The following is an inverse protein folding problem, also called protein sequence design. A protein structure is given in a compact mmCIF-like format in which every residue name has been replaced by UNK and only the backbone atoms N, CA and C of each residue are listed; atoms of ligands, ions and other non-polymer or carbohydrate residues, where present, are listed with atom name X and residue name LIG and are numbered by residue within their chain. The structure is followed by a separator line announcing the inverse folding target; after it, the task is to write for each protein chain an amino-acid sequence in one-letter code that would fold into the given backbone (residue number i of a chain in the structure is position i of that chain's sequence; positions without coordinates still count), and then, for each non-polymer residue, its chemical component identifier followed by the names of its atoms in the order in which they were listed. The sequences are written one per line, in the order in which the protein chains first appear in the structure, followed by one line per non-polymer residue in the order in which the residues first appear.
data_IF_388267210919
#
_entry.id   IF_388267210919
#
_cell.length_a   1.000
_cell.length_b   1.000
_cell.length_c   1.000
_cell.angle_alpha   90.00
_cell.angle_beta   90.00
_cell.angle_gamma   90.00
#
_symmetry.space_group_name_H-M   'P 1'
#
loop_
_entity.id
_entity.type
_entity.pdbx_description
1 polymer ?
#
# COMPACT_ATOMS: atom_id res chain seq x y z
N UNK A 1 -11.44 1.25 2.42
CA UNK A 1 -10.41 2.08 2.50
C UNK A 1 -9.81 2.84 1.25
N UNK A 2 -9.78 3.74 0.93
CA UNK A 2 -9.56 4.49 -0.36
C UNK A 2 -8.25 5.11 -0.55
N UNK A 3 -7.15 5.18 -1.10
CA UNK A 3 -6.02 6.26 -1.25
C UNK A 3 -6.73 7.30 -1.82
N UNK A 4 -6.79 8.46 -0.90
CA UNK A 4 -6.37 9.62 -2.12
C UNK A 4 -5.51 10.66 -2.21
N UNK A 5 -4.28 10.27 -1.92
CA UNK A 5 -3.32 10.93 -1.73
C UNK A 5 -2.13 10.04 -2.06
N UNK A 6 -1.09 10.97 -2.66
CA UNK A 6 0.72 9.88 -2.75
C UNK A 6 1.26 10.71 -2.57
N UNK A 7 2.61 10.46 -2.26
CA UNK A 7 3.92 11.01 -2.37
C UNK A 7 4.57 9.62 -3.24
N UNK A 8 5.83 10.20 -3.88
CA UNK A 8 7.08 9.34 -4.12
C UNK A 8 6.49 8.33 -5.36
N UNK A 9 5.40 8.48 -5.82
CA UNK A 9 5.32 7.34 -7.05
C UNK A 9 6.23 7.18 -8.29
N UNK A 10 5.94 6.27 -7.78
CA UNK A 10 7.33 5.06 -9.36
C UNK A 10 6.32 4.66 -10.58
N UNK A 11 6.30 5.08 -11.69
CA UNK A 11 5.88 4.57 -13.16
C UNK A 11 4.96 3.65 -12.75
N UNK A 12 4.07 3.46 -13.59
CA UNK A 12 2.46 3.66 -13.46
C UNK A 12 2.16 2.30 -12.51
N UNK A 13 1.50 2.62 -11.86
CA UNK A 13 0.67 1.40 -9.88
C UNK A 13 -0.52 1.34 -10.65
N UNK A 14 -1.10 0.42 -11.52
CA UNK A 14 -2.27 0.12 -12.05
C UNK A 14 -3.36 0.20 -10.90
N UNK A 15 -4.23 0.62 -10.60
CA UNK A 15 -5.67 0.62 -9.57
C UNK A 15 -6.00 -1.11 -9.47
N UNK A 16 -5.51 -1.85 -8.44
CA UNK A 16 -5.98 -3.03 -8.11
C UNK A 16 -6.66 -2.91 -7.03
N UNK A 17 -7.90 -3.28 -7.07
CA UNK A 17 -8.68 -3.68 -5.76
C UNK A 17 -7.88 -4.85 -5.23
N UNK A 18 -7.75 -4.75 -3.84
CA UNK A 18 -6.99 -5.88 -3.01
C UNK A 18 -7.57 -6.71 -2.07
N UNK A 19 -7.87 -8.00 -2.12
CA UNK A 19 -8.69 -8.63 -1.03
C UNK A 19 -7.75 -8.93 0.18
N UNK A 20 -7.79 -8.29 0.87
CA UNK A 20 -7.48 -8.65 2.63
C UNK A 20 -8.24 -10.10 3.39
N UNK A 21 -7.28 -10.61 3.79
CA UNK A 21 -7.87 -11.34 5.01
C UNK A 21 -7.14 -11.28 6.24
N UNK A 22 -7.25 -12.78 7.10
CA UNK A 22 -6.78 -12.84 8.33
C UNK A 22 -6.65 -14.20 8.53
N UNK A 23 -5.68 -14.76 8.56
CA UNK A 23 -6.05 -16.53 8.96
C UNK A 23 -4.96 -17.06 9.85
N UNK A 24 -5.43 -17.24 11.78
CA UNK A 24 -5.13 -17.46 12.77
C UNK A 24 -4.01 -15.92 12.67
N UNK A 25 -2.57 -15.81 13.27
CA UNK A 25 -1.63 -14.98 13.05
C UNK A 25 -1.48 -13.63 11.81
N UNK A 26 -1.90 -14.64 10.46
CA UNK A 26 -1.31 -14.04 9.07
C UNK A 26 -2.23 -13.46 8.75
N UNK A 27 -1.87 -11.90 8.49
CA UNK A 27 -2.48 -11.14 7.73
C UNK A 27 -1.86 -11.42 5.91
N UNK A 28 -3.30 -11.07 4.98
CA UNK A 28 -2.66 -11.33 3.36
C UNK A 28 -3.51 -10.51 3.38
N UNK A 29 -2.60 -10.56 1.59
CA UNK A 29 -3.04 -9.10 0.87
C UNK A 29 -2.58 -9.77 -0.35
N UNK A 30 -3.75 -9.55 -1.36
CA UNK A 30 -3.90 -10.33 -2.32
C UNK A 30 -4.87 -9.43 -3.78
N UNK A 31 -4.17 -9.75 -5.08
CA UNK A 31 -4.68 -8.94 -5.74
C UNK A 31 -3.58 -9.91 -7.08
N UNK A 32 -4.43 -9.23 -8.83
CA UNK A 32 -3.70 -10.25 -9.53
C UNK A 32 -2.26 -9.56 -10.35
N UNK A 33 -1.60 -10.59 -10.90
CA UNK A 33 -0.19 -9.89 -11.43
C UNK A 33 -0.15 -9.82 -12.55
N UNK A 34 -0.34 -8.46 -13.21
CA UNK A 34 -0.31 -8.41 -14.84
C UNK A 34 0.40 -9.45 -16.04
N UNK A 35 1.83 -9.65 -15.33
CA UNK A 35 2.47 -10.29 -15.91
C UNK A 35 2.48 -11.75 -16.33
N UNK A 36 1.40 -12.71 -15.45
CA UNK A 36 0.40 -13.86 -16.01
C UNK A 36 -0.61 -14.31 -15.43
N UNK A 37 -1.31 -15.56 -15.62
CA UNK A 37 -2.36 -15.65 -15.25
C UNK A 37 -2.49 -15.91 -13.25
N UNK A 38 -0.62 -14.99 -12.84
CA UNK A 38 -0.88 -15.63 -10.78
C UNK A 38 -1.70 -14.74 -10.52
N UNK A 39 -1.63 -15.22 -8.69
CA UNK A 39 -2.40 -13.86 -7.95
C UNK A 39 -1.02 -13.92 -6.93
N UNK A 40 -1.00 -12.42 -7.10
CA UNK A 40 0.52 -12.00 -5.93
C UNK A 40 -0.43 -11.95 -4.80
N UNK A 41 0.49 -12.87 -3.91
CA UNK A 41 0.24 -13.16 -2.23
C UNK A 41 0.79 -12.72 -1.49
N UNK A 42 0.82 -11.89 -0.51
CA UNK A 42 1.34 -10.72 0.35
C UNK A 42 1.11 -11.47 1.33
N UNK A 43 2.08 -12.20 2.15
CA UNK A 43 1.93 -12.75 3.77
C UNK A 43 2.52 -11.75 5.01
N UNK A 44 2.03 -11.15 6.08
CA UNK A 44 2.71 -10.78 7.03
C UNK A 44 2.34 -11.39 8.37
N UNK A 45 3.43 -11.66 9.48
CA UNK A 45 2.92 -12.02 10.94
C UNK A 45 3.00 -10.60 11.69
N UNK A 46 2.29 -10.36 12.89
CA UNK A 46 2.45 -9.48 13.23
C UNK A 46 3.97 -8.91 13.77
N UNK A 47 4.94 -8.36 13.67
CA UNK A 47 5.91 -8.16 13.75
C UNK A 47 6.20 -6.74 15.01
N UNK A 48 5.11 -5.84 15.32
CA UNK A 48 5.41 -4.99 16.47
C UNK A 48 3.31 -3.99 16.06
N UNK A 49 3.28 -3.11 17.36
CA UNK A 49 2.28 -2.32 17.10
C UNK A 49 2.71 -1.47 15.66
N UNK A 50 1.37 -1.38 15.02
CA UNK A 50 1.41 -0.22 13.53
C UNK A 50 3.04 -0.95 12.51
N UNK A 51 3.38 -1.77 12.73
CA UNK A 51 4.63 -2.40 11.31
C UNK A 51 4.47 -3.49 11.41
N UNK A 52 3.78 -3.83 9.76
CA UNK A 52 4.08 -5.10 9.07
C UNK A 52 4.93 -5.17 8.14
N UNK A 53 5.72 -6.12 8.19
CA UNK A 53 6.89 -6.86 6.95
C UNK A 53 6.15 -7.93 5.85
N UNK A 54 5.53 -7.83 4.85
CA UNK A 54 4.62 -8.66 3.86
C UNK A 54 5.57 -9.31 2.82
N UNK A 55 5.99 -10.44 2.46
CA UNK A 55 6.76 -11.20 1.79
C UNK A 55 5.46 -11.83 0.71
N UNK A 56 5.31 -11.27 -0.53
CA UNK A 56 4.91 -11.16 -1.55
C UNK A 56 5.87 -12.30 -2.76
N UNK A 57 4.63 -13.41 -2.77
CA UNK A 57 5.06 -14.29 -4.07
C UNK A 57 3.81 -14.25 -5.04
N UNK A 58 4.66 -14.59 -6.03
CA UNK A 58 3.59 -15.40 -7.39
C UNK A 58 4.02 -16.50 -7.49
N UNK A 59 3.13 -17.75 -7.26
CA UNK A 59 3.71 -19.01 -7.12
C UNK A 59 4.15 -19.63 -6.11
N UNK A 60 5.47 -20.11 -6.30
CA UNK A 60 6.96 -20.31 -5.10
C UNK A 60 7.67 -19.21 -5.21
N UNK A 61 7.47 -18.36 -6.04
CA UNK A 61 8.44 -17.16 -6.55
C UNK A 61 8.46 -15.75 -5.62
N UNK A 62 9.02 -15.37 -4.78
CA UNK A 62 9.50 -14.26 -3.77
C UNK A 62 9.88 -13.44 -5.09
N UNK A 63 8.78 -12.14 -5.50
CA UNK A 63 8.19 -11.43 -6.24
C UNK A 63 8.76 -10.17 -5.66
N UNK A 64 8.44 -9.81 -4.18
CA UNK A 64 9.00 -8.77 -3.00
C UNK A 64 8.65 -8.55 -2.11
N UNK A 65 9.67 -8.24 -0.89
CA UNK A 65 8.69 -7.59 0.28
C UNK A 65 8.60 -6.09 0.61
N UNK A 66 7.44 -6.17 1.47
CA UNK A 66 6.72 -4.92 1.52
C UNK A 66 6.86 -4.02 3.08
N UNK A 67 7.17 -3.46 3.69
CA UNK A 67 7.11 -2.71 5.18
C UNK A 67 6.08 -1.89 4.53
N UNK A 68 5.09 -1.98 5.53
CA UNK A 68 3.87 -1.46 5.84
C UNK A 68 3.78 -0.57 6.87
N UNK A 69 3.45 0.67 6.87
CA UNK A 69 3.58 1.36 8.67
C UNK A 69 2.15 1.96 8.56
N UNK A 70 1.72 2.07 9.79
CA UNK A 70 0.88 2.66 10.27
C UNK A 70 1.13 3.75 10.75
N UNK A 71 1.44 5.21 9.82
CA UNK A 71 2.06 6.02 11.37
C UNK A 71 1.02 6.87 11.79
N UNK A 72 -0.22 6.99 11.18
CA UNK A 72 -1.74 7.75 12.31
C UNK A 72 -2.70 7.21 11.14
N UNK A 73 -3.35 6.95 12.23
CA UNK A 73 -4.99 6.42 11.53
C UNK A 73 -5.95 7.05 13.06
N UNK A 74 -6.87 7.10 12.42
CA UNK A 74 -8.39 7.16 13.85
C UNK A 74 -9.21 6.44 13.84
N UNK A 75 -8.69 4.94 12.98
CA UNK A 75 -9.68 3.65 12.41
C UNK A 75 -10.59 4.04 11.92
N UNK A 76 -11.50 5.31 11.83
CA UNK A 76 -12.66 5.81 11.66
C UNK A 76 -12.86 6.70 10.06
N UNK A 77 -11.94 7.12 9.71
CA UNK A 77 -11.78 8.06 8.54
C UNK A 77 -11.12 8.30 7.98
N UNK A 78 -9.45 8.45 8.25
CA UNK A 78 -8.23 8.25 7.95
C UNK A 78 -6.97 7.72 8.77
N UNK A 79 -6.18 6.97 7.97
CA UNK A 79 -5.05 6.99 7.68
C UNK A 79 -3.61 7.24 7.07
N UNK A 80 -2.87 7.25 7.47
CA UNK A 80 -1.44 7.84 6.64
C UNK A 80 -0.22 6.98 6.99
N UNK A 81 -0.26 6.16 5.99
CA UNK A 81 0.76 5.19 5.66
C UNK A 81 2.03 5.35 5.29
N UNK A 82 3.10 5.23 5.19
CA UNK A 82 4.16 4.29 4.78
C UNK A 82 4.76 3.02 4.34
N UNK A 83 4.93 3.00 3.05
CA UNK A 83 4.89 1.33 2.03
C UNK A 83 6.78 1.44 1.66
N UNK A 84 7.05 0.42 2.11
CA UNK A 84 9.06 0.72 1.44
C UNK A 84 8.69 -1.01 0.92
N UNK A 85 8.82 -1.07 -0.60
CA UNK A 85 8.74 -2.05 -1.34
C UNK A 85 10.56 -2.23 -1.52
N UNK A 86 10.94 -3.29 -1.71
CA UNK A 86 11.98 -3.82 -2.23
C UNK A 86 11.85 -5.12 -3.14
N UNK A 87 11.85 -5.07 -4.51
CA UNK A 87 11.97 -5.96 -5.14
C UNK A 87 13.06 -6.98 -4.84
N UNK A 88 12.34 -8.02 -5.38
CA UNK A 88 13.26 -9.64 -5.12
C UNK A 88 13.58 -10.55 -6.22
N UNK A 89 12.64 -10.50 -7.33
CA UNK A 89 13.13 -11.02 -8.62
C UNK A 89 12.62 -9.73 -9.80
N UNK A 90 12.95 -10.69 -10.94
CA UNK A 90 13.16 -9.78 -12.53
C UNK A 90 13.66 -8.95 -12.66
N UNK A 91 13.84 -8.04 -14.02
CA UNK A 91 15.06 -6.91 -14.25
C UNK A 91 15.52 -5.84 -13.18
N UNK A 92 14.56 -5.58 -12.04
CA UNK A 92 14.46 -4.60 -11.26
C UNK A 92 14.91 -4.96 -9.75
N UNK A 93 15.40 -6.39 -10.00
CA UNK A 93 15.74 -7.16 -8.78
C UNK A 93 16.82 -5.81 -7.87
N UNK A 94 16.49 -5.93 -6.28
CA UNK A 94 17.34 -5.06 -5.47
C UNK A 94 16.95 -3.05 -5.28
N UNK A 95 16.02 -3.24 -6.71
CA UNK A 95 15.31 -1.64 -6.22
C UNK A 95 14.42 -1.70 -5.13
N UNK A 96 14.75 -0.76 -4.71
CA UNK A 96 13.67 0.03 -3.30
C UNK A 96 12.69 1.20 -4.14
N UNK A 97 11.24 1.29 -3.78
CA UNK A 97 10.46 1.73 -3.74
C UNK A 97 9.50 2.35 -2.63
N UNK A 98 9.65 3.72 -2.35
CA UNK A 98 8.67 4.24 -1.48
C UNK A 98 7.76 5.12 -1.68
N UNK A 99 6.61 4.89 -0.72
CA UNK A 99 5.38 6.08 -1.06
C UNK A 99 5.00 6.68 0.53
N UNK A 100 4.29 7.66 0.68
CA UNK A 100 3.66 8.04 1.34
C UNK A 100 2.18 7.98 1.19
N UNK A 101 1.15 7.54 1.41
CA UNK A 101 -0.33 7.31 1.34
C UNK A 101 -1.24 7.66 2.27
N UNK A 102 -1.89 8.61 1.72
CA UNK A 102 -3.66 9.64 3.07
C UNK A 102 -4.64 8.12 2.25
N UNK A 103 -5.21 7.64 2.94
CA UNK A 103 -6.56 6.49 3.15
C UNK A 103 -7.33 7.28 3.44
N UNK A 104 -8.80 7.14 2.83
CA UNK A 104 -9.66 7.83 3.57
C UNK A 104 -10.92 6.68 3.27
N UNK A 105 -12.17 6.44 4.30
CA UNK A 105 -13.46 6.25 4.18
C UNK A 105 -14.31 6.70 3.17
N UNK A 106 -13.95 7.92 2.59
CA UNK A 106 -14.77 8.10 1.30
C UNK A 106 -13.78 8.28 0.25
N UNK A 107 -13.90 7.46 -0.80
CA UNK A 107 -13.09 7.61 -2.34
C UNK A 107 -13.26 9.17 -2.33
N UNK A 108 -14.52 9.80 -2.47
CA UNK A 108 -14.65 11.62 -3.13
C UNK A 108 -14.06 12.48 -2.07
N UNK A 109 -13.11 12.40 -1.48
CA UNK A 109 -12.49 12.93 0.09
C UNK A 109 -11.40 13.27 -0.68
N UNK A 110 -11.08 14.22 -0.99
CA UNK A 110 -9.93 15.28 -1.77
C UNK A 110 -9.12 16.12 -0.71
N UNK A 111 -9.58 16.44 0.35
CA UNK A 111 -9.29 17.20 1.24
C UNK A 111 -8.25 16.18 2.11
N UNK A 112 -6.85 16.83 2.74
CA UNK A 112 -6.55 15.61 3.69
C UNK A 112 -6.84 16.49 5.10
N UNK A 113 -6.64 15.64 5.54
CA UNK A 113 -7.76 16.07 7.47
C UNK A 113 -7.29 16.95 7.98
N UNK A 114 -7.38 17.66 8.44
CA UNK A 114 -6.73 18.61 9.41
C UNK A 114 -5.78 18.13 10.70
N UNK A 115 -6.32 16.60 11.25
CA UNK A 115 -5.23 16.15 12.08
C UNK A 115 -4.36 15.37 11.38
N UNK A 116 -4.17 15.07 10.03
CA UNK A 116 -3.17 14.98 9.14
C UNK A 116 -1.97 16.00 8.81
N UNK A 117 -2.96 17.43 8.68
CA UNK A 117 -1.59 17.92 8.32
C UNK A 117 -0.42 17.90 9.01
N UNK A 118 -0.05 17.82 10.13
CA UNK A 118 0.90 18.04 10.85
C UNK A 118 2.13 17.19 10.38
N UNK A 119 1.20 15.99 9.85
CA UNK A 119 2.52 15.19 9.87
C UNK A 119 2.78 15.03 8.20
N UNK A 120 1.78 15.51 7.04
CA UNK A 120 1.77 15.51 5.50
C UNK A 120 2.34 16.91 4.91
N UNK A 121 2.54 17.65 6.02
CA UNK A 121 3.40 19.41 5.12
C UNK A 121 4.29 19.57 4.12
N UNK A 122 4.90 18.31 4.77
CA UNK A 122 6.51 18.34 3.69
C UNK A 122 6.79 17.10 2.78
N UNK A 123 5.68 16.14 3.03
CA UNK A 123 5.46 14.84 2.38
C UNK A 123 5.56 15.39 0.56
N UNK A 124 5.40 16.04 0.69
CA UNK A 124 5.04 16.41 -1.11
C UNK A 124 3.55 15.99 -1.38
N UNK A 125 2.27 15.73 -1.28
CA UNK A 125 1.45 14.97 -1.79
C UNK A 125 0.57 15.59 -2.47
N UNK A 126 0.37 14.31 -3.56
CA UNK A 126 -0.61 15.07 -4.28
C UNK A 126 -1.87 14.35 -4.71
N UNK A 127 -3.27 15.16 -4.88
CA UNK A 127 -4.70 14.86 -4.95
C UNK A 127 -4.82 13.45 -5.80
N UNK A 128 -4.79 11.99 -5.81
CA UNK A 128 -5.12 11.24 -7.08
C UNK A 128 -6.62 11.63 -7.49
N UNK A 129 -6.29 12.37 -8.60
CA UNK A 129 -7.62 12.59 -9.66
C UNK A 129 -7.57 11.83 -10.37
N UNK A 130 -8.88 10.92 -10.77
CA UNK A 130 -9.51 10.53 -11.92
C UNK A 130 -8.65 9.11 -12.05
N UNK A 131 -9.12 7.70 -11.28
CA UNK A 131 -9.24 6.53 -12.16
C UNK A 131 -7.71 5.78 -12.58
N UNK A 132 -6.81 6.43 -11.74
CA UNK A 132 -5.22 5.98 -12.18
C UNK A 132 -4.22 6.30 -10.85
N UNK A 133 -4.53 4.81 -10.78
CA UNK A 133 -3.35 4.47 -9.63
C UNK A 133 -3.66 4.48 -7.99
N UNK A 134 -3.06 2.84 -7.32
CA UNK A 134 -2.85 2.82 -5.98
C UNK A 134 -4.26 2.50 -5.37
N UNK A 135 -4.03 1.27 -5.06
CA UNK A 135 -4.74 0.30 -3.79
C UNK A 135 -5.70 0.62 -3.64
N UNK A 136 -7.32 0.28 -4.26
CA UNK A 136 -8.46 0.35 -3.43
C UNK A 136 -8.23 -0.74 -2.65
N UNK A 137 -8.64 -0.98 -1.52
CA UNK A 137 -9.16 -2.15 -0.28
C UNK A 137 -10.66 -1.50 -0.36
N UNK A 138 -11.09 -2.66 -0.77
CA UNK A 138 -12.69 -2.98 -0.88
C UNK A 138 -12.71 -3.09 0.89
#
# INVERSE_FOLDING_TARGET
WHVTHVANVTDPTECRTLTTSKVGEKYIVEHPFESSDGTLRCEATGEAEQKLTFTCKTGSTVTDTTIFIAMVTDYNDYALYYLCTTVKSGSNEGKVYDNYLVARRGGSKKDIPAALKTYTNNLGLEIMLDYKYISCLR
#
